data_IF_407397977750
#
_entry.id   IF_407397977750
#
_cell.length_a   1.000
_cell.length_b   1.000
_cell.length_c   1.000
_cell.angle_alpha   90.00
_cell.angle_beta   90.00
_cell.angle_gamma   90.00
#
_symmetry.space_group_name_H-M   'P 1'
#
loop_
_entity.id
_entity.type
_entity.pdbx_description
1 polymer ?
#
# COMPACT_ATOMS: atom_id res chain seq x y z
N UNK A 1 17.44 12.78 -0.95
CA UNK A 1 17.74 13.88 -0.68
C UNK A 1 18.66 14.34 0.59
N UNK A 2 17.84 14.48 1.46
CA UNK A 2 18.37 14.92 2.85
C UNK A 2 18.87 14.11 3.35
N UNK A 3 19.01 13.01 3.32
CA UNK A 3 20.42 11.89 3.74
C UNK A 3 21.70 11.94 2.90
N UNK A 4 21.23 12.88 1.70
CA UNK A 4 22.80 12.81 1.11
C UNK A 4 23.22 14.23 1.31
N UNK A 5 23.02 15.48 1.46
CA UNK A 5 23.25 16.24 2.12
C UNK A 5 23.73 16.47 3.96
N UNK A 6 23.60 15.21 4.32
CA UNK A 6 23.76 15.28 5.54
C UNK A 6 24.94 14.23 6.14
N UNK A 7 25.15 13.26 5.44
CA UNK A 7 26.19 12.34 5.63
C UNK A 7 25.71 11.78 6.98
N UNK A 8 26.90 12.31 7.87
CA UNK A 8 27.38 11.28 9.19
C UNK A 8 26.81 12.53 10.54
N UNK A 9 25.93 13.41 9.90
CA UNK A 9 25.35 14.47 11.12
C UNK A 9 24.09 14.33 10.97
N UNK A 10 23.42 13.45 11.58
CA UNK A 10 21.39 13.35 11.11
C UNK A 10 20.68 14.13 12.04
N UNK A 11 21.48 14.73 13.24
CA UNK A 11 20.59 15.74 14.46
C UNK A 11 20.51 17.15 13.36
N UNK A 12 21.14 17.68 12.58
CA UNK A 12 21.12 18.98 11.74
C UNK A 12 20.32 18.97 10.68
N UNK A 13 19.23 17.93 10.10
CA UNK A 13 18.63 18.35 8.99
C UNK A 13 18.05 19.37 9.09
N UNK A 14 16.92 19.86 9.91
CA UNK A 14 16.70 21.11 9.88
C UNK A 14 17.44 22.25 9.54
N UNK A 15 18.96 22.34 8.97
CA UNK A 15 19.74 23.17 8.47
C UNK A 15 19.55 23.43 6.96
N UNK A 16 19.49 21.93 6.80
CA UNK A 16 19.02 21.50 5.50
C UNK A 16 18.13 21.61 4.32
N UNK A 17 16.75 21.98 5.41
CA UNK A 17 15.47 21.74 4.78
C UNK A 17 15.59 23.00 3.93
N UNK A 18 15.78 24.04 4.03
CA UNK A 18 15.53 25.16 3.19
C UNK A 18 16.54 24.94 1.61
N UNK A 19 17.46 24.31 2.20
CA UNK A 19 18.51 24.12 0.05
C UNK A 19 17.75 22.53 -0.02
N UNK A 20 17.51 21.81 0.36
CA UNK A 20 16.52 21.00 -0.14
C UNK A 20 15.37 20.93 -0.67
N UNK A 21 14.53 22.09 0.06
CA UNK A 21 13.31 22.14 -0.37
C UNK A 21 13.07 22.75 -2.07
N UNK A 22 14.38 23.67 -2.05
CA UNK A 22 14.64 24.74 -3.12
C UNK A 22 15.07 23.94 -4.32
N UNK A 23 16.13 22.88 -3.77
CA UNK A 23 16.52 21.19 -4.82
C UNK A 23 15.24 20.93 -5.63
N UNK A 24 14.56 20.43 -4.79
CA UNK A 24 13.54 19.83 -4.97
C UNK A 24 12.46 20.52 -5.86
N UNK A 25 11.61 21.57 -5.38
CA UNK A 25 11.02 22.19 -6.42
C UNK A 25 11.83 23.29 -7.46
N UNK A 26 13.21 23.28 -7.66
CA UNK A 26 13.68 23.47 -8.99
C UNK A 26 13.99 22.62 -9.96
N UNK A 27 14.06 20.96 -9.44
CA UNK A 27 14.26 20.06 -10.03
C UNK A 27 13.25 19.55 -10.93
N UNK A 28 13.54 19.20 -12.28
CA UNK A 28 12.05 19.22 -13.07
C UNK A 28 11.74 17.18 -13.05
N UNK A 29 10.65 16.88 -12.74
CA UNK A 29 9.99 15.74 -12.11
C UNK A 29 9.70 14.83 -13.34
N UNK A 30 9.66 13.99 -13.60
CA UNK A 30 9.48 12.67 -14.97
C UNK A 30 8.30 12.43 -14.96
N UNK A 31 7.76 12.64 -13.73
CA UNK A 31 5.77 12.58 -14.28
C UNK A 31 5.33 13.78 -14.53
N UNK A 32 5.81 14.83 -14.56
CA UNK A 32 5.34 16.00 -15.06
C UNK A 32 6.68 16.90 -16.07
N UNK A 33 7.65 16.50 -16.46
CA UNK A 33 8.18 17.02 -17.40
C UNK A 33 8.79 18.47 -16.82
N UNK A 34 8.56 18.80 -15.65
CA UNK A 34 8.92 20.29 -15.21
C UNK A 34 8.98 20.09 -13.80
N UNK A 35 9.43 21.61 -13.68
CA UNK A 35 9.78 21.66 -12.19
C UNK A 35 8.49 22.47 -11.09
N UNK A 36 8.45 22.20 -9.93
CA UNK A 36 7.35 22.55 -9.14
C UNK A 36 7.29 23.89 -9.25
N UNK A 37 8.22 24.77 -9.13
CA UNK A 37 8.40 26.33 -9.07
C UNK A 37 7.73 26.46 -10.75
N UNK A 38 8.52 25.89 -11.56
CA UNK A 38 8.03 26.43 -12.96
C UNK A 38 6.64 26.30 -13.36
N UNK A 39 5.84 25.23 -12.62
CA UNK A 39 4.29 25.45 -12.45
C UNK A 39 3.60 26.35 -11.46
N UNK A 40 4.27 26.79 -10.23
CA UNK A 40 3.63 27.13 -9.52
C UNK A 40 3.87 28.69 -9.80
N UNK A 41 5.20 29.38 -10.27
CA UNK A 41 5.16 30.92 -10.20
C UNK A 41 5.56 30.92 -12.20
N UNK A 42 5.24 30.19 -12.87
CA UNK A 42 5.88 30.27 -14.36
C UNK A 42 6.83 30.37 -14.80
N UNK A 43 8.24 30.17 -13.51
CA UNK A 43 9.27 31.17 -14.06
C UNK A 43 10.20 30.04 -13.12
N UNK A 44 10.99 29.65 -13.70
CA UNK A 44 12.47 29.32 -12.66
C UNK A 44 12.69 30.10 -11.63
N UNK A 45 12.68 29.98 -10.35
CA UNK A 45 13.47 30.86 -9.56
C UNK A 45 15.29 31.27 -9.69
N UNK A 46 15.45 32.34 -9.91
CA UNK A 46 17.15 32.80 -10.02
C UNK A 46 17.94 31.72 -8.91
N UNK A 47 18.87 30.74 -9.33
CA UNK A 47 19.73 30.24 -9.15
C UNK A 47 20.86 31.45 -8.59
N UNK A 48 21.40 30.66 -7.90
CA UNK A 48 22.63 31.38 -7.12
C UNK A 48 23.87 31.84 -8.76
N UNK A 49 23.93 30.90 -9.17
CA UNK A 49 24.56 31.37 -10.86
C UNK A 49 23.79 32.47 -11.30
N UNK A 50 22.48 32.41 -11.31
CA UNK A 50 21.97 33.44 -12.17
C UNK A 50 22.18 35.01 -11.01
N UNK A 51 22.74 35.08 -10.16
CA UNK A 51 22.82 36.19 -9.79
C UNK A 51 24.04 37.40 -10.53
N UNK A 52 25.11 36.76 -11.05
CA UNK A 52 25.95 37.31 -12.30
C UNK A 52 25.28 38.36 -13.07
N UNK A 53 25.85 39.58 -12.48
CA UNK A 53 25.20 41.14 -13.33
C UNK A 53 25.41 41.04 -14.66
N UNK A 54 25.01 39.92 -15.31
CA UNK A 54 24.90 40.38 -17.07
C UNK A 54 24.69 41.48 -17.16
N UNK A 55 24.84 42.17 -18.86
CA UNK A 55 24.52 43.73 -19.15
C UNK A 55 23.25 43.51 -19.83
N UNK A 56 22.14 43.57 -19.05
CA UNK A 56 20.37 43.97 -19.34
C UNK A 56 20.32 44.01 -20.59
N UNK A 57 19.92 43.37 -21.82
CA UNK A 57 19.20 43.99 -23.03
C UNK A 57 17.64 44.36 -22.65
N UNK A 58 17.30 45.43 -23.29
CA UNK A 58 16.14 45.55 -22.89
C UNK A 58 14.75 45.12 -22.60
N UNK A 59 14.71 45.14 -21.37
CA UNK A 59 13.15 44.57 -20.65
C UNK A 59 12.05 44.15 -21.31
N UNK A 60 11.97 43.44 -22.04
CA UNK A 60 10.33 42.72 -22.63
C UNK A 60 9.92 42.99 -20.98
N UNK A 61 8.86 43.60 -21.14
CA UNK A 61 7.81 43.27 -20.12
C UNK A 61 6.58 42.51 -20.62
N UNK A 62 6.52 41.60 -20.29
CA UNK A 62 5.66 40.34 -20.73
C UNK A 62 4.55 40.76 -20.22
N UNK A 63 3.23 41.00 -21.48
CA UNK A 63 1.74 41.50 -20.93
C UNK A 63 0.89 40.49 -19.85
N UNK A 64 0.50 40.83 -19.19
CA UNK A 64 -0.19 39.58 -18.24
C UNK A 64 -0.70 39.14 -19.15
N UNK A 65 -1.19 39.13 -20.14
CA UNK A 65 -2.28 37.97 -20.91
C UNK A 65 -1.52 36.96 -21.58
N UNK A 66 -0.55 37.96 -22.03
CA UNK A 66 0.83 36.14 -23.17
C UNK A 66 1.08 35.30 -21.68
N UNK A 67 1.19 35.76 -20.23
CA UNK A 67 1.54 35.18 -18.94
C UNK A 67 0.44 34.34 -19.09
N UNK A 68 -0.85 34.83 -18.64
CA UNK A 68 -2.19 33.59 -18.45
C UNK A 68 -2.06 32.65 -19.88
N UNK A 69 -1.90 33.05 -21.10
CA UNK A 69 -1.85 32.16 -22.32
C UNK A 69 -1.13 31.11 -21.74
N UNK A 70 0.13 31.11 -21.75
CA UNK A 70 1.20 30.62 -21.70
C UNK A 70 0.86 29.51 -20.14
N UNK A 71 0.36 29.76 -19.16
CA UNK A 71 -0.10 28.92 -18.32
C UNK A 71 -1.21 28.24 -18.22
N UNK A 72 -2.13 28.17 -19.08
CA UNK A 72 -3.02 26.57 -19.74
C UNK A 72 -2.38 26.24 -20.61
N UNK A 73 -1.66 27.13 -21.10
CA UNK A 73 -1.08 26.15 -22.02
C UNK A 73 0.21 24.71 -21.29
N UNK A 74 1.02 25.61 -20.26
CA UNK A 74 1.94 24.75 -19.73
C UNK A 74 0.76 23.66 -18.41
N UNK A 75 -0.35 24.32 -17.52
CA UNK A 75 -1.43 23.16 -17.44
C UNK A 75 -1.79 22.18 -18.29
N UNK A 76 -2.13 22.67 -19.61
CA UNK A 76 -2.38 21.82 -20.02
C UNK A 76 -2.02 20.21 -20.81
N UNK A 77 -0.51 20.41 -20.68
CA UNK A 77 0.50 20.11 -21.13
C UNK A 77 1.05 19.02 -20.08
N UNK A 78 1.16 19.51 -18.78
CA UNK A 78 0.83 18.69 -17.75
C UNK A 78 0.10 17.88 -17.43
N UNK A 79 -1.18 18.09 -17.12
CA UNK A 79 -2.12 17.04 -17.02
C UNK A 79 -2.18 15.96 -18.05
N UNK A 80 -2.04 16.19 -19.93
CA UNK A 80 -1.83 15.28 -20.42
C UNK A 80 -0.94 14.06 -20.08
N UNK A 81 0.70 14.90 -19.67
CA UNK A 81 1.65 13.54 -19.51
C UNK A 81 1.23 13.21 -18.03
N UNK A 82 0.66 13.41 -17.41
CA UNK A 82 0.04 12.84 -15.59
C UNK A 82 -0.49 11.83 -16.34
N UNK A 83 -1.65 11.90 -17.22
CA UNK A 83 -2.72 11.03 -17.30
C UNK A 83 -1.79 9.98 -18.29
N UNK A 84 -0.96 9.98 -18.56
CA UNK A 84 0.11 9.45 -19.76
C UNK A 84 0.82 8.31 -18.84
N UNK A 85 1.30 9.73 -17.85
CA UNK A 85 2.23 8.31 -16.98
C UNK A 85 1.55 7.40 -15.77
N UNK A 86 0.40 7.62 -15.32
CA UNK A 86 -0.46 7.33 -14.67
C UNK A 86 -0.73 5.83 -15.33
N UNK A 87 -1.13 6.16 -16.70
CA UNK A 87 -1.60 4.99 -17.74
C UNK A 87 -0.61 4.16 -17.17
N UNK A 88 0.61 4.65 -17.48
CA UNK A 88 1.76 3.58 -17.79
C UNK A 88 2.09 2.67 -16.43
N UNK A 89 2.25 3.80 -15.44
CA UNK A 89 2.21 2.90 -14.41
C UNK A 89 1.13 2.21 -14.00
N UNK A 90 -0.01 2.72 -14.39
CA UNK A 90 -1.36 1.59 -13.56
C UNK A 90 -1.19 -0.37 -14.52
N UNK A 91 -0.77 0.31 -15.69
CA UNK A 91 -0.40 -0.85 -16.74
C UNK A 91 0.49 -1.79 -16.45
N UNK A 92 1.68 -1.23 -15.74
CA UNK A 92 2.52 -1.83 -15.41
C UNK A 92 2.56 -2.40 -14.16
N UNK A 93 1.36 -2.58 -12.99
CA UNK A 93 1.45 -2.60 -11.29
C UNK A 93 0.06 -3.51 -11.63
N UNK A 94 -0.71 -3.79 -12.72
CA UNK A 94 -2.02 -4.52 -13.07
C UNK A 94 -1.33 -5.90 -13.49
N UNK A 95 -0.15 -5.56 -14.15
CA UNK A 95 0.70 -7.18 -14.67
C UNK A 95 1.58 -7.96 -13.47
N UNK A 96 1.32 -7.17 -12.82
CA UNK A 96 1.92 -7.83 -11.63
C UNK A 96 0.68 -8.34 -10.54
N UNK A 97 -0.58 -7.67 -10.58
CA UNK A 97 -1.40 -8.18 -10.05
C UNK A 97 -2.56 -9.25 -10.47
N UNK A 98 -2.40 -10.12 -9.16
CA UNK A 98 -3.66 -11.18 -9.05
C UNK A 98 -5.10 -10.67 -8.23
N UNK A 99 -6.15 -10.85 -9.18
CA UNK A 99 -7.21 -10.67 -9.19
C UNK A 99 -7.84 -11.35 -8.24
N UNK A 100 -7.91 -11.38 -7.14
CA UNK A 100 -8.95 -12.57 -6.05
C UNK A 100 -9.94 -11.77 -6.07
N UNK A 101 -11.30 -12.23 -6.49
CA UNK A 101 -12.74 -12.05 -6.29
C UNK A 101 -13.62 -13.27 -5.54
N UNK A 102 -13.79 -12.77 -4.36
CA UNK A 102 -14.88 -13.53 -3.64
C UNK A 102 -16.26 -12.94 -3.58
N UNK A 103 -17.23 -13.97 -3.44
CA UNK A 103 -18.51 -13.61 -3.74
C UNK A 103 -19.52 -13.49 -2.37
N UNK A 104 -21.02 -12.96 -2.60
CA UNK A 104 -21.32 -12.86 -0.83
C UNK A 104 -22.00 -14.49 -0.62
N UNK A 105 -21.38 -14.92 0.73
CA UNK A 105 -21.65 -16.32 1.13
C UNK A 105 -20.07 -17.23 1.32
N UNK A 106 -19.18 -16.94 0.29
CA UNK A 106 -18.08 -17.65 0.52
C UNK A 106 -17.86 -18.01 1.43
N UNK A 107 -16.93 -19.09 2.26
CA UNK A 107 -16.05 -19.09 3.17
C UNK A 107 -14.51 -18.90 2.86
N UNK A 108 -13.66 -18.03 4.10
CA UNK A 108 -12.21 -17.40 3.32
C UNK A 108 -11.46 -17.71 4.86
N UNK A 109 -10.41 -17.86 4.57
CA UNK A 109 -9.41 -17.83 5.93
C UNK A 109 -9.23 -15.83 5.81
N UNK A 110 -9.19 -15.46 6.78
CA UNK A 110 -8.98 -14.08 7.05
C UNK A 110 -7.80 -14.11 7.69
N UNK A 111 -6.53 -13.01 7.20
CA UNK A 111 -5.34 -12.87 7.50
C UNK A 111 -5.40 -11.38 8.59
N UNK A 112 -4.89 -11.89 9.97
CA UNK A 112 -4.91 -10.30 10.41
C UNK A 112 -3.00 -10.45 11.01
N UNK A 113 -3.12 -8.85 10.71
CA UNK A 113 -1.70 -8.04 10.53
C UNK A 113 -1.76 -8.00 12.24
N UNK A 114 -0.74 -7.25 12.12
CA UNK A 114 -0.23 -7.07 13.42
C UNK A 114 -1.50 -5.73 14.38
N UNK A 115 -1.56 -5.04 13.57
CA UNK A 115 -2.16 -3.46 13.38
C UNK A 115 -3.74 -3.92 13.89
N UNK A 116 -4.53 -4.57 13.48
CA UNK A 116 -5.65 -5.16 13.60
C UNK A 116 -5.63 -5.73 15.10
N UNK A 117 -5.15 -6.23 15.41
CA UNK A 117 -5.21 -7.08 16.92
C UNK A 117 -5.78 -5.97 18.44
N UNK A 118 -6.17 -6.09 19.30
CA UNK A 118 -5.79 -4.83 20.39
C UNK A 118 -4.65 -4.83 21.11
N UNK A 119 -4.26 -3.69 21.27
CA UNK A 119 -3.21 -3.81 21.97
C UNK A 119 -2.81 -4.63 23.25
N UNK A 120 -1.70 -5.39 23.29
CA UNK A 120 -1.17 -6.37 24.10
C UNK A 120 -1.36 -8.03 23.64
N UNK A 121 -2.22 -8.42 22.63
CA UNK A 121 -2.97 -9.12 22.21
C UNK A 121 -1.96 -9.98 21.12
N UNK A 122 -1.18 -9.69 20.76
CA UNK A 122 -0.45 -10.14 19.48
C UNK A 122 0.64 -10.90 19.97
N UNK A 123 0.76 -11.84 19.61
CA UNK A 123 2.11 -12.69 19.60
C UNK A 123 2.66 -13.27 18.25
N UNK A 124 3.58 -13.16 17.69
CA UNK A 124 4.80 -13.52 16.89
C UNK A 124 4.83 -15.00 16.38
N UNK A 125 4.15 -15.95 17.63
CA UNK A 125 4.22 -17.50 17.77
C UNK A 125 2.59 -17.67 17.29
N UNK A 126 1.75 -16.96 17.56
CA UNK A 126 0.63 -17.03 16.81
C UNK A 126 -0.26 -17.30 15.58
N UNK A 127 -1.08 -18.37 15.31
CA UNK A 127 -1.12 -18.48 13.89
C UNK A 127 -1.24 -17.31 13.09
N UNK A 128 -1.36 -16.63 12.02
CA UNK A 128 -1.73 -15.43 11.26
C UNK A 128 -3.21 -15.39 10.40
N UNK A 129 -3.61 -16.72 10.14
CA UNK A 129 -5.03 -16.67 8.96
C UNK A 129 -5.38 -17.71 10.20
N UNK A 130 -6.86 -17.17 10.06
CA UNK A 130 -7.67 -17.24 11.23
C UNK A 130 -9.31 -17.88 10.29
N UNK A 131 -9.93 -19.29 10.92
CA UNK A 131 -11.38 -19.24 10.45
C UNK A 131 -10.93 -20.32 8.88
N UNK A 132 -12.47 -20.62 8.52
CA UNK A 132 -13.60 -19.95 7.96
C UNK A 132 -14.47 -18.73 8.10
N UNK A 133 -14.24 -18.21 7.71
CA UNK A 133 -14.97 -17.07 8.26
C UNK A 133 -15.98 -16.93 6.47
N UNK A 134 -17.59 -16.72 6.91
CA UNK A 134 -18.57 -16.36 5.62
C UNK A 134 -18.59 -14.59 5.34
N UNK A 135 -18.24 -14.47 4.19
CA UNK A 135 -18.74 -13.20 3.53
C UNK A 135 -20.13 -12.52 3.94
N UNK A 136 -20.26 -11.77 4.38
CA UNK A 136 -21.53 -11.37 4.30
C UNK A 136 -21.78 -10.20 3.97
N UNK A 137 -20.69 -9.74 2.96
CA UNK A 137 -21.51 -7.95 1.71
C UNK A 137 -20.18 -7.87 1.30
N UNK A 138 -19.78 -7.41 -0.24
CA UNK A 138 -19.08 -7.57 -0.83
C UNK A 138 -19.47 -5.67 -1.08
N UNK A 139 -18.43 -4.52 -0.83
CA UNK A 139 -18.66 -3.50 -0.71
C UNK A 139 -18.05 -3.32 -2.35
N UNK A 140 -16.60 -3.74 -2.81
CA UNK A 140 -15.88 -3.56 -3.84
C UNK A 140 -15.34 -4.77 -4.32
N UNK A 141 -14.49 -4.97 -5.38
CA UNK A 141 -13.45 -6.33 -5.22
C UNK A 141 -12.30 -6.40 -4.84
N UNK A 142 -11.79 -5.14 -3.74
CA UNK A 142 -10.83 -5.04 -3.19
C UNK A 142 -11.39 -5.18 -1.46
N UNK A 143 -12.52 -5.04 -0.96
CA UNK A 143 -12.88 -4.76 0.06
C UNK A 143 -14.40 -5.39 0.52
N UNK A 144 -13.92 -6.30 1.47
CA UNK A 144 -15.72 -7.19 1.63
C UNK A 144 -15.49 -6.89 3.74
N UNK A 145 -17.20 -7.31 3.69
CA UNK A 145 -17.14 -7.65 4.87
C UNK A 145 -17.12 -9.05 5.42
N UNK A 146 -16.71 -9.64 6.46
CA UNK A 146 -16.64 -11.02 6.89
C UNK A 146 -17.53 -11.34 8.35
N UNK A 147 -18.09 -12.20 8.32
CA UNK A 147 -18.72 -12.57 9.44
C UNK A 147 -17.81 -13.01 10.67
N UNK A 148 -17.07 -12.03 11.54
CA UNK A 148 -15.99 -12.13 12.32
C UNK A 148 -16.70 -12.36 13.40
N UNK A 149 -16.76 -12.85 14.78
CA UNK A 149 -17.38 -12.73 15.78
C UNK A 149 -16.99 -11.86 16.57
N UNK A 150 -17.73 -11.28 17.42
CA UNK A 150 -17.76 -9.39 18.26
C UNK A 150 -16.88 -9.71 19.71
N UNK A 151 -16.03 -10.81 20.23
CA UNK A 151 -15.55 -11.21 21.08
C UNK A 151 -14.14 -11.08 20.45
N UNK A 152 -13.76 -11.14 19.13
CA UNK A 152 -11.97 -10.71 18.81
C UNK A 152 -11.72 -9.33 18.95
N UNK A 153 -13.24 -7.97 18.87
CA UNK A 153 -12.83 -6.62 19.24
C UNK A 153 -12.09 -6.33 17.48
N UNK A 154 -12.56 -6.62 16.47
CA UNK A 154 -11.52 -6.40 15.28
C UNK A 154 -12.23 -5.85 14.81
N UNK A 155 -12.31 -5.03 13.68
CA UNK A 155 -12.87 -4.58 12.53
C UNK A 155 -13.07 -5.21 11.51
N UNK A 156 -14.29 -5.70 11.23
CA UNK A 156 -14.76 -6.92 10.03
C UNK A 156 -14.88 -6.42 8.33
N UNK A 157 -14.07 -5.43 8.11
CA UNK A 157 -13.90 -5.15 7.03
C UNK A 157 -12.24 -5.62 6.75
N UNK A 158 -12.11 -6.33 5.70
CA UNK A 158 -11.39 -6.50 5.17
C UNK A 158 -10.82 -6.62 3.88
N UNK A 159 -9.39 -6.06 3.26
CA UNK A 159 -8.95 -6.18 2.14
C UNK A 159 -9.18 -7.63 1.10
N UNK A 160 -8.93 -7.71 0.49
CA UNK A 160 -9.23 -8.68 -0.70
C UNK A 160 -7.65 -9.25 -0.55
N UNK A 161 -6.79 -8.97 -0.14
CA UNK A 161 -5.50 -9.26 -0.37
C UNK A 161 -4.93 -10.13 0.97
N UNK A 162 -5.99 -9.49 1.94
CA UNK A 162 -6.12 -10.43 3.27
C UNK A 162 -6.74 -11.32 3.39
N UNK A 163 -7.95 -11.46 1.98
CA UNK A 163 -8.52 -13.07 2.37
C UNK A 163 -7.54 -14.22 1.43
N UNK A 164 -8.03 -15.63 1.98
CA UNK A 164 -7.85 -16.95 1.23
C UNK A 164 -8.53 -17.43 1.01
N UNK A 165 -8.86 -18.05 0.10
CA UNK A 165 -9.67 -19.03 -0.18
C UNK A 165 -9.98 -20.50 0.52
N UNK A 166 -10.95 -20.39 1.16
CA UNK A 166 -11.26 -21.77 1.79
C UNK A 166 -11.12 -23.16 0.91
N UNK A 167 -10.80 -24.17 1.24
CA UNK A 167 -10.64 -25.50 0.76
C UNK A 167 -11.29 -26.44 1.64
N UNK A 168 -12.37 -26.80 1.76
CA UNK A 168 -12.80 -27.82 2.81
C UNK A 168 -11.77 -29.49 2.50
N UNK A 169 -10.85 -29.28 2.84
CA UNK A 169 -10.07 -30.90 2.46
C UNK A 169 -10.97 -31.83 2.66
N UNK A 170 -11.56 -32.79 1.73
CA UNK A 170 -13.00 -33.93 1.93
C UNK A 170 -11.59 -34.87 2.07
N UNK A 171 -10.40 -34.81 2.40
CA UNK A 171 -9.74 -36.51 2.55
C UNK A 171 -9.11 -35.95 4.55
N UNK A 172 -9.57 -37.14 5.15
CA UNK A 172 -9.46 -37.00 6.50
C UNK A 172 -7.75 -37.67 6.74
N UNK A 173 -6.86 -36.70 6.98
CA UNK A 173 -5.80 -37.22 6.75
C UNK A 173 -5.37 -37.99 8.41
N UNK A 174 -6.49 -38.53 8.64
CA UNK A 174 -5.96 -39.97 9.50
C UNK A 174 -7.14 -41.17 9.25
N UNK A 175 -5.78 -42.05 8.78
CA UNK A 175 -6.38 -43.29 8.14
C UNK A 175 -6.49 -44.00 9.48
N UNK A 176 -7.74 -44.23 10.25
CA UNK A 176 -8.22 -45.12 11.17
C UNK A 176 -7.37 -46.14 10.92
N UNK A 177 -6.31 -46.76 11.15
CA UNK A 177 -5.92 -48.35 11.41
C UNK A 177 -6.54 -48.55 12.82
N UNK A 178 -7.53 -49.66 12.53
CA UNK A 178 -7.77 -50.42 12.82
C UNK A 178 -6.68 -51.14 13.97
N UNK A 179 -7.98 -51.80 15.37
CA UNK A 179 -8.07 -53.12 15.62
C UNK A 179 -8.49 -53.40 16.59
N UNK A 180 -10.13 -53.40 16.42
CA UNK A 180 -10.98 -54.85 17.46
C UNK A 180 -9.97 -55.69 18.09
N UNK A 181 -9.84 -55.53 19.39
CA UNK A 181 -9.56 -56.92 20.12
C UNK A 181 -10.55 -56.86 21.03
N UNK A 182 -11.57 -57.69 21.09
CA UNK A 182 -12.47 -58.23 21.35
C UNK A 182 -12.24 -60.13 22.12
N UNK A 183 -12.59 -60.60 22.96
CA UNK A 183 -12.53 -61.72 23.74
C UNK A 183 -10.74 -62.21 24.39
N UNK A 184 -10.84 -62.47 25.59
CA UNK A 184 -11.66 -63.47 25.94
C UNK A 184 -11.62 -63.84 27.56
N UNK A 185 -12.81 -63.94 28.14
CA UNK A 185 -13.02 -64.25 29.80
C UNK A 185 -12.64 -65.48 30.13
N UNK A 186 -11.63 -65.64 31.52
CA UNK A 186 -11.29 -66.89 32.25
C UNK A 186 -11.27 -66.27 33.63
N UNK A 187 -12.25 -67.00 34.05
CA UNK A 187 -12.94 -67.32 35.53
C UNK A 187 -11.96 -68.55 36.00
N UNK A 188 -10.98 -68.18 37.32
CA UNK A 188 -11.58 -69.15 38.12
C UNK A 188 -10.37 -69.12 39.38
N UNK A 189 -11.45 -69.46 40.46
CA UNK A 189 -10.96 -68.76 42.37
C UNK A 189 -10.06 -70.25 42.28
N UNK A 190 -9.83 -69.90 43.95
CA UNK A 190 -9.48 -70.38 44.94
C UNK A 190 -8.15 -70.18 45.49
N UNK A 191 -7.85 -69.86 46.87
CA UNK A 191 -7.05 -70.05 48.08
C UNK A 191 -6.59 -71.24 48.08
N UNK A 192 -5.76 -71.35 49.09
CA UNK A 192 -5.58 -70.59 50.57
C UNK A 192 -4.56 -69.55 51.03
#
# INVERSE_FOLDING_TARGET
MIQSVYGDKPKQWDYALPQVEFAYNSAVHSATGKSPFSLVYITVPKQVVDLVRLPKGAGHSVAAESLAEMTKSIQAEVRAKLEETNAKYKAAADKHRRTKVFQVGDFVMVFLRKDRFPVGTYNKLKPRKYGPYKILQKINDNAYIVDLPATMGISKTFNAADLFDFHADDEPLYLENSKSNSSIEGVTDAGP
#
